data_IF_754239698777
#
_entry.id   IF_754239698777
#
_cell.length_a   1.000
_cell.length_b   1.000
_cell.length_c   1.000
_cell.angle_alpha   90.00
_cell.angle_beta   90.00
_cell.angle_gamma   90.00
#
_symmetry.space_group_name_H-M   'P 1'
#
loop_
_entity.id
_entity.type
_entity.pdbx_description
1 polymer ?
#
# COMPACT_ATOMS: atom_id res chain seq x y z
N UNK A 1 -45.06 -17.02 -33.53
CA UNK A 1 -43.52 -16.16 -34.19
C UNK A 1 -44.21 -14.70 -34.46
N UNK A 2 -43.00 -13.88 -33.43
CA UNK A 2 -43.07 -12.48 -33.22
C UNK A 2 -41.86 -12.24 -33.05
N UNK A 3 -41.23 -11.54 -34.20
CA UNK A 3 -39.72 -10.84 -34.21
C UNK A 3 -40.09 -9.44 -33.82
N UNK A 4 -39.93 -8.75 -32.94
CA UNK A 4 -39.43 -7.97 -32.27
C UNK A 4 -37.82 -7.38 -32.72
N UNK A 5 -37.80 -6.50 -33.71
CA UNK A 5 -36.78 -5.75 -34.13
C UNK A 5 -36.09 -4.44 -33.35
N UNK A 6 -35.86 -4.66 -32.31
CA UNK A 6 -35.06 -3.55 -31.26
C UNK A 6 -33.74 -2.30 -32.09
N UNK A 7 -34.66 -1.37 -32.41
CA UNK A 7 -33.71 -0.62 -32.85
C UNK A 7 -32.65 -0.19 -31.87
N UNK A 8 -30.93 -0.26 -31.71
CA UNK A 8 -30.39 0.09 -30.96
C UNK A 8 -30.00 1.93 -31.26
N UNK A 9 -30.27 2.93 -30.59
CA UNK A 9 -29.77 3.97 -30.61
C UNK A 9 -28.35 3.95 -29.93
N UNK A 10 -26.99 4.54 -30.42
CA UNK A 10 -26.29 4.57 -30.05
C UNK A 10 -25.74 6.19 -29.00
N UNK A 11 -26.04 5.29 -27.67
CA UNK A 11 -26.08 6.43 -26.61
C UNK A 11 -24.85 7.52 -26.78
N UNK A 12 -25.06 8.51 -27.30
CA UNK A 12 -24.11 9.91 -27.01
C UNK A 12 -23.10 9.82 -26.47
N UNK A 13 -22.50 9.43 -25.72
CA UNK A 13 -21.33 10.11 -24.85
C UNK A 13 -21.16 11.34 -24.48
N UNK A 14 -21.70 12.01 -23.66
CA UNK A 14 -21.27 13.10 -22.85
C UNK A 14 -20.00 13.32 -22.52
N UNK A 15 -18.92 13.78 -23.10
CA UNK A 15 -17.97 13.76 -22.61
C UNK A 15 -18.34 15.29 -22.12
N UNK A 16 -18.46 15.60 -20.80
CA UNK A 16 -18.26 16.54 -20.17
C UNK A 16 -16.88 17.32 -20.05
N UNK A 17 -16.26 18.02 -21.02
CA UNK A 17 -14.86 18.75 -20.79
C UNK A 17 -14.61 19.54 -19.41
N UNK A 18 -14.45 18.87 -18.70
CA UNK A 18 -14.17 19.18 -17.31
C UNK A 18 -13.51 20.65 -17.07
N UNK A 19 -13.43 21.48 -16.40
CA UNK A 19 -12.98 22.74 -16.58
C UNK A 19 -11.40 22.86 -16.51
N UNK A 20 -10.39 23.26 -16.97
CA UNK A 20 -9.05 23.70 -16.47
C UNK A 20 -8.93 24.43 -15.78
N UNK A 21 -8.93 24.28 -14.45
CA UNK A 21 -8.23 24.96 -13.54
C UNK A 21 -6.88 24.56 -13.35
N UNK A 22 -6.09 25.56 -13.33
CA UNK A 22 -4.41 25.54 -12.62
C UNK A 22 -4.41 25.26 -11.56
N UNK A 23 -4.32 23.90 -11.15
CA UNK A 23 -4.23 23.80 -9.52
C UNK A 23 -2.94 24.77 -8.80
N UNK A 24 -3.34 24.88 -7.68
CA UNK A 24 -2.89 26.44 -7.11
C UNK A 24 -2.14 25.94 -5.84
N UNK A 25 -2.89 24.67 -5.51
CA UNK A 25 -2.13 24.22 -4.29
C UNK A 25 -0.47 23.95 -4.60
N UNK A 26 0.21 23.79 -3.86
CA UNK A 26 1.67 23.01 -3.24
C UNK A 26 1.70 21.78 -4.34
N UNK A 27 1.24 21.35 -4.05
CA UNK A 27 0.96 19.99 -4.58
C UNK A 27 1.64 20.10 -5.98
N UNK A 28 -0.11 20.21 -6.53
CA UNK A 28 -0.34 21.04 -7.94
C UNK A 28 0.99 21.43 -8.70
N UNK A 29 1.63 22.64 -8.36
CA UNK A 29 2.67 23.47 -8.67
C UNK A 29 3.82 22.71 -8.16
N UNK A 30 4.13 21.03 -7.53
CA UNK A 30 5.46 20.61 -7.50
C UNK A 30 5.50 19.33 -8.58
N UNK A 31 3.90 19.02 -8.97
CA UNK A 31 3.48 17.84 -9.66
C UNK A 31 3.62 18.43 -11.31
N UNK A 32 3.48 19.74 -11.03
CA UNK A 32 3.86 20.32 -12.79
C UNK A 32 5.40 20.82 -12.74
N UNK A 33 6.01 21.12 -11.56
CA UNK A 33 7.68 21.24 -11.88
C UNK A 33 8.29 19.38 -11.86
N UNK A 34 8.00 18.43 -10.93
CA UNK A 34 7.99 17.20 -11.25
C UNK A 34 7.99 16.92 -13.38
N UNK A 35 6.96 17.20 -13.52
CA UNK A 35 6.50 17.04 -15.08
C UNK A 35 5.77 15.79 -15.44
N UNK A 36 3.90 16.52 -15.58
CA UNK A 36 2.87 15.68 -16.35
C UNK A 36 3.46 14.64 -17.26
N UNK A 37 4.30 14.97 -17.95
CA UNK A 37 5.29 13.91 -18.99
C UNK A 37 5.19 12.75 -18.40
N UNK A 38 5.56 12.88 -16.91
CA UNK A 38 6.04 11.71 -15.85
C UNK A 38 4.51 10.92 -15.30
N UNK A 39 3.66 11.50 -15.84
CA UNK A 39 2.48 11.09 -15.10
C UNK A 39 1.52 10.62 -15.99
N UNK A 40 0.73 9.29 -15.38
CA UNK A 40 -0.50 9.01 -16.26
C UNK A 40 -1.54 8.67 -15.43
N UNK A 41 -3.01 8.70 -16.22
CA UNK A 41 -3.86 8.59 -15.46
C UNK A 41 -4.42 6.97 -16.32
N UNK A 42 -4.60 6.21 -15.10
CA UNK A 42 -5.61 4.92 -15.69
C UNK A 42 -6.48 4.34 -14.56
N UNK A 43 -7.67 4.19 -15.36
CA UNK A 43 -8.85 4.27 -14.76
C UNK A 43 -9.27 4.90 -13.21
N UNK A 44 -8.81 6.62 -13.57
CA UNK A 44 -9.40 7.39 -12.36
C UNK A 44 -8.34 7.80 -11.16
N UNK A 45 -6.70 6.89 -11.56
CA UNK A 45 -5.93 6.85 -10.40
C UNK A 45 -4.66 7.51 -11.46
N UNK A 46 -4.20 8.45 -10.46
CA UNK A 46 -3.04 9.29 -11.22
C UNK A 46 -1.79 8.73 -10.72
N UNK A 47 -1.34 7.99 -11.41
CA UNK A 47 0.01 7.62 -11.78
C UNK A 47 1.44 8.75 -11.86
N UNK A 48 2.25 8.53 -10.71
CA UNK A 48 3.54 9.61 -10.99
C UNK A 48 4.76 8.99 -10.51
N UNK A 49 5.43 9.20 -11.54
CA UNK A 49 6.28 8.63 -12.10
C UNK A 49 6.26 7.69 -13.25
N UNK A 50 5.26 7.55 -13.63
CA UNK A 50 4.84 6.88 -14.88
C UNK A 50 4.36 7.19 -16.00
N UNK A 51 4.79 7.32 -17.12
CA UNK A 51 4.57 8.42 -18.17
C UNK A 51 2.99 7.73 -18.92
N UNK A 52 2.35 8.08 -19.98
CA UNK A 52 1.54 7.55 -20.75
C UNK A 52 2.50 6.77 -22.07
N UNK A 53 2.46 5.72 -22.02
CA UNK A 53 3.10 4.62 -22.99
C UNK A 53 1.69 3.78 -23.21
N UNK A 54 1.02 3.15 -24.14
CA UNK A 54 0.31 2.09 -24.36
C UNK A 54 -1.01 2.54 -24.22
N UNK A 55 -2.19 1.80 -24.42
CA UNK A 55 -3.21 2.59 -24.60
C UNK A 55 -4.03 2.35 -23.43
N UNK A 56 -3.66 1.39 -22.55
CA UNK A 56 -4.22 1.88 -20.97
C UNK A 56 -3.70 3.53 -20.14
N UNK A 57 -3.10 4.02 -20.69
CA UNK A 57 -2.74 4.92 -20.30
C UNK A 57 -2.74 6.55 -20.24
N UNK A 58 -3.69 6.73 -20.03
CA UNK A 58 -3.69 8.54 -20.80
C UNK A 58 -2.83 9.81 -20.27
N UNK A 59 -2.78 10.86 -21.09
CA UNK A 59 -1.55 11.35 -20.53
C UNK A 59 -2.04 12.65 -19.59
N UNK A 60 -1.48 12.98 -18.93
CA UNK A 60 -1.93 14.23 -17.61
C UNK A 60 -1.47 15.70 -18.06
N UNK A 61 -2.28 16.63 -18.20
CA UNK A 61 -1.96 17.70 -18.64
C UNK A 61 -2.47 18.61 -17.47
N UNK A 62 -3.19 18.00 -16.32
CA UNK A 62 -4.08 19.28 -15.46
C UNK A 62 -3.69 18.34 -14.16
N UNK A 63 -4.08 18.49 -13.22
CA UNK A 63 -4.39 17.79 -11.90
C UNK A 63 -5.99 17.66 -12.00
N UNK A 64 -5.76 16.29 -11.69
CA UNK A 64 -7.74 15.78 -11.77
C UNK A 64 -8.21 16.49 -10.42
N UNK A 65 -9.51 16.86 -10.92
CA UNK A 65 -10.63 17.94 -10.02
C UNK A 65 -11.53 16.45 -9.11
N UNK A 66 -11.18 15.43 -9.03
CA UNK A 66 -10.94 14.52 -8.32
C UNK A 66 -10.18 13.34 -8.31
N UNK A 67 -9.19 13.31 -7.24
CA UNK A 67 -8.56 12.54 -7.04
C UNK A 67 -8.80 11.17 -5.96
N UNK A 68 -9.64 10.15 -6.47
CA UNK A 68 -9.55 9.32 -5.21
C UNK A 68 -8.39 8.17 -5.21
N UNK A 69 -7.81 8.43 -6.49
CA UNK A 69 -6.61 6.89 -6.21
C UNK A 69 -5.20 7.58 -6.61
N UNK A 70 -3.98 8.02 -5.97
CA UNK A 70 -2.58 8.63 -6.04
C UNK A 70 -1.55 6.74 -6.09
N UNK A 71 -0.59 7.29 -6.91
CA UNK A 71 0.26 5.97 -7.18
C UNK A 71 1.68 6.60 -7.67
N UNK A 72 2.46 7.02 -6.11
CA UNK A 72 4.32 7.45 -6.05
C UNK A 72 4.93 5.90 -6.51
N UNK A 73 5.41 5.97 -8.16
CA UNK A 73 5.87 4.97 -8.40
C UNK A 73 7.66 5.06 -8.89
N UNK A 74 8.47 5.82 -7.86
CA UNK A 74 9.62 6.26 -7.90
C UNK A 74 9.25 6.98 -6.36
N UNK A 75 9.26 6.43 -5.58
CA UNK A 75 8.92 6.83 -4.33
C UNK A 75 10.16 7.53 -3.65
N UNK A 76 11.08 6.66 -3.42
CA UNK A 76 12.10 7.03 -3.30
C UNK A 76 13.21 8.89 -3.67
N UNK A 77 12.90 8.58 -5.16
CA UNK A 77 12.78 9.83 -5.65
C UNK A 77 11.95 10.95 -5.64
N UNK A 78 10.73 10.70 -5.28
CA UNK A 78 9.60 11.63 -5.06
C UNK A 78 9.48 12.04 -3.89
N UNK A 79 10.44 11.65 -2.53
CA UNK A 79 9.64 12.56 -1.14
C UNK A 79 9.96 13.99 -0.70
N UNK A 80 10.27 14.83 -2.06
CA UNK A 80 9.45 16.19 -1.65
C UNK A 80 7.97 16.24 -2.64
N UNK A 81 7.84 15.69 -3.47
CA UNK A 81 6.49 15.18 -4.26
C UNK A 81 5.39 14.80 -3.32
N UNK A 82 5.43 13.83 -2.64
CA UNK A 82 4.88 13.34 -1.76
C UNK A 82 4.61 13.80 -0.33
N UNK A 83 5.85 14.96 0.39
CA UNK A 83 5.44 15.54 0.84
C UNK A 83 4.53 16.46 0.92
N UNK A 84 4.91 17.36 0.01
CA UNK A 84 3.86 18.38 -0.84
C UNK A 84 2.83 17.85 -1.13
N UNK A 85 2.70 16.78 -1.36
CA UNK A 85 1.05 15.51 -1.64
C UNK A 85 0.06 15.68 -0.23
N UNK A 86 1.02 15.19 1.03
CA UNK A 86 0.83 14.61 2.22
C UNK A 86 -0.04 15.88 3.36
N UNK A 87 0.90 17.09 2.51
CA UNK A 87 0.29 19.18 2.83
C UNK A 87 -0.99 19.11 2.49
N UNK A 88 -1.42 18.65 1.33
CA UNK A 88 -2.37 19.42 0.30
C UNK A 88 -3.64 18.89 0.74
N UNK A 89 -4.76 19.92 0.53
CA UNK A 89 -6.37 19.53 0.32
C UNK A 89 -6.82 17.85 -0.69
N UNK A 90 -5.80 17.60 -1.76
CA UNK A 90 -5.83 16.61 -2.13
C UNK A 90 -5.72 15.31 -1.42
N UNK A 91 -4.77 15.36 -0.61
CA UNK A 91 -4.32 14.17 0.42
C UNK A 91 -5.79 13.55 0.62
N UNK A 92 -6.40 14.82 1.22
CA UNK A 92 -7.52 14.72 2.09
C UNK A 92 -8.78 13.74 1.57
N UNK A 93 -8.80 13.64 0.33
CA UNK A 93 -9.67 13.59 -0.57
C UNK A 93 -9.61 11.77 -1.33
N UNK A 94 -8.61 11.28 -1.58
CA UNK A 94 -8.12 10.50 -1.75
C UNK A 94 -7.86 8.86 -0.85
N UNK A 95 -8.64 8.28 -1.27
CA UNK A 95 -9.58 7.23 -0.89
C UNK A 95 -8.02 6.20 -0.99
N UNK A 96 -7.01 5.92 -1.61
CA UNK A 96 -6.46 5.00 -1.95
C UNK A 96 -5.02 5.09 -2.33
N UNK A 97 -3.56 5.40 -1.61
CA UNK A 97 -2.62 5.74 -1.42
C UNK A 97 -1.77 4.73 -2.05
N UNK A 98 -0.93 4.49 -3.11
CA UNK A 98 0.01 3.50 -3.44
C UNK A 98 1.99 4.36 -2.90
N UNK A 99 2.44 4.00 -2.77
CA UNK A 99 3.95 4.46 -2.48
C UNK A 99 4.62 3.23 -2.41
N UNK A 100 5.51 3.16 -3.97
CA UNK A 100 6.20 2.08 -3.91
C UNK A 100 7.47 2.68 -4.83
N UNK A 101 8.19 1.60 -5.40
CA UNK A 101 8.71 1.23 -6.94
C UNK A 101 7.81 0.33 -7.89
N UNK A 102 8.02 1.11 -9.36
CA UNK A 102 7.62 -0.11 -10.74
C UNK A 102 8.79 -0.26 -11.11
N UNK A 103 8.86 -1.21 -12.03
CA UNK A 103 9.72 -1.75 -12.91
C UNK A 103 10.49 -1.21 -13.57
N UNK A 104 9.83 0.04 -14.07
CA UNK A 104 10.68 0.91 -14.69
C UNK A 104 11.94 2.28 -13.74
N UNK A 105 11.02 2.29 -12.52
CA UNK A 105 12.22 2.71 -11.81
C UNK A 105 13.28 2.00 -11.28
N UNK A 106 13.16 0.29 -11.14
CA UNK A 106 14.40 -0.57 -11.03
C UNK A 106 15.03 -0.57 -12.11
N UNK A 107 14.77 -1.10 -13.17
CA UNK A 107 15.36 -0.85 -14.46
C UNK A 107 16.45 0.42 -14.72
N UNK A 108 16.26 1.55 -14.26
CA UNK A 108 16.54 3.10 -14.69
C UNK A 108 17.73 2.93 -13.60
N UNK A 109 18.03 2.09 -12.26
CA UNK A 109 18.73 2.09 -11.03
C UNK A 109 18.52 1.01 -10.56
N UNK A 110 19.19 -0.11 -11.35
CA UNK A 110 19.15 -1.58 -11.14
C UNK A 110 20.49 -1.58 -9.80
N UNK A 111 21.13 -0.91 -9.46
CA UNK A 111 22.17 -1.38 -8.40
C UNK A 111 21.96 -0.77 -6.99
N UNK A 112 20.95 -0.38 -7.03
CA UNK A 112 20.65 0.57 -5.76
C UNK A 112 18.84 -0.15 -5.20
N UNK A 113 19.12 -0.94 -4.30
CA UNK A 113 17.56 -0.94 -3.27
C UNK A 113 17.22 0.38 -3.26
N UNK A 114 16.41 0.31 -2.92
CA UNK A 114 15.35 0.91 -2.21
C UNK A 114 14.88 1.11 -0.51
N UNK A 115 15.07 2.63 -0.37
CA UNK A 115 14.80 2.91 1.15
C UNK A 115 13.56 3.68 1.06
N UNK A 116 12.74 3.38 1.84
CA UNK A 116 11.31 4.37 1.72
C UNK A 116 11.33 5.08 3.42
N UNK A 117 12.12 4.97 4.61
CA UNK A 117 12.10 4.87 5.65
C UNK A 117 11.80 6.65 6.11
N UNK A 118 12.89 7.67 4.95
CA UNK A 118 12.28 8.79 5.44
C UNK A 118 11.15 9.47 4.35
N UNK A 119 10.28 8.51 3.76
CA UNK A 119 8.59 8.71 3.21
C UNK A 119 8.15 8.50 4.28
N UNK A 120 8.51 7.44 5.28
CA UNK A 120 7.39 6.89 6.41
C UNK A 120 7.50 7.43 7.26
N UNK A 121 8.70 8.99 7.82
CA UNK A 121 8.86 9.85 8.54
C UNK A 121 7.63 10.99 8.22
N UNK A 122 7.59 11.38 6.91
CA UNK A 122 6.41 12.14 6.69
C UNK A 122 5.01 12.12 6.99
N UNK A 123 4.39 10.60 7.34
CA UNK A 123 3.00 10.36 7.69
C UNK A 123 2.93 11.23 9.51
N UNK A 124 4.32 11.65 10.30
CA UNK A 124 4.11 11.75 11.40
C UNK A 124 3.58 12.91 11.17
N UNK A 125 2.49 13.00 12.51
CA UNK A 125 1.39 14.45 12.57
C UNK A 125 0.64 14.64 11.02
N UNK A 126 0.34 13.87 9.69
CA UNK A 126 -0.15 13.85 9.23
C UNK A 126 -1.88 13.41 9.45
N UNK A 127 -2.30 13.89 8.78
CA UNK A 127 -4.26 13.35 8.71
C UNK A 127 -4.79 13.19 7.63
N UNK A 128 -5.13 12.27 7.11
CA UNK A 128 -5.29 11.54 5.71
C UNK A 128 -7.09 10.93 6.35
N UNK A 129 -7.90 11.32 6.63
CA UNK A 129 -9.11 10.41 7.14
C UNK A 129 -10.02 10.18 6.04
N UNK A 130 -10.07 10.19 4.91
CA UNK A 130 -10.68 9.66 3.26
C UNK A 130 -9.72 8.29 3.54
N UNK A 131 -8.15 7.84 3.58
CA UNK A 131 -7.51 6.87 3.17
C UNK A 131 -8.26 5.71 3.81
N UNK A 132 -8.64 4.94 2.68
CA UNK A 132 -8.65 3.32 3.04
C UNK A 132 -7.93 2.19 2.89
N UNK A 133 -7.19 2.82 1.49
CA UNK A 133 -6.43 1.82 1.28
C UNK A 133 -4.63 2.51 1.12
N UNK A 134 -3.73 1.34 1.60
CA UNK A 134 -2.47 2.20 1.77
C UNK A 134 -1.83 0.76 1.18
N UNK A 135 -0.90 0.46 -0.03
CA UNK A 135 -0.08 0.24 -0.77
C UNK A 135 1.56 0.56 -0.49
N UNK A 136 2.64 -0.12 0.15
CA UNK A 136 3.85 0.31 0.39
C UNK A 136 5.14 -0.46 -0.58
N UNK A 137 5.79 -0.48 -0.85
CA UNK A 137 6.97 -1.23 -1.24
C UNK A 137 7.29 -1.33 -2.66
N UNK A 138 7.74 -2.36 -2.78
CA UNK A 138 7.46 -2.94 -4.43
C UNK A 138 6.28 -3.01 -5.14
N UNK A 139 5.95 -2.14 -6.67
CA UNK A 139 4.58 -2.70 -6.81
C UNK A 139 4.68 -3.54 -7.46
N UNK A 140 5.39 -4.87 -7.39
CA UNK A 140 5.01 -6.07 -7.99
C UNK A 140 3.69 -6.81 -8.62
N UNK A 141 2.54 -6.43 -7.97
CA UNK A 141 1.85 -6.71 -8.35
C UNK A 141 1.21 -6.12 -9.44
N UNK A 142 1.83 -4.68 -9.78
CA UNK A 142 1.53 -3.79 -11.63
C UNK A 142 2.04 -4.66 -12.07
N UNK A 143 3.42 -5.23 -12.10
CA UNK A 143 4.16 -5.98 -13.18
C UNK A 143 5.08 -6.87 -13.27
N UNK A 144 4.34 -7.85 -12.42
CA UNK A 144 4.42 -9.05 -12.18
C UNK A 144 6.00 -9.39 -12.55
N UNK A 145 6.87 -8.42 -12.25
CA UNK A 145 8.26 -8.90 -11.50
C UNK A 145 9.05 -8.07 -10.32
N UNK A 146 9.99 -9.42 -9.93
CA UNK A 146 10.41 -8.44 -8.54
C UNK A 146 11.86 -7.76 -8.69
N UNK A 147 11.16 -6.62 -7.58
CA UNK A 147 12.71 -5.54 -7.69
C UNK A 147 13.51 -5.88 -6.37
N UNK A 148 14.50 -6.00 -6.68
CA UNK A 148 15.92 -6.22 -5.53
C UNK A 148 15.67 -5.38 -4.20
N UNK A 149 16.22 -5.47 -3.45
CA UNK A 149 16.65 -4.80 -1.74
C UNK A 149 15.67 -3.58 -1.54
N UNK A 150 14.43 -3.92 -1.06
CA UNK A 150 13.41 -2.87 -0.26
C UNK A 150 13.46 -2.74 1.03
N UNK A 151 13.59 -1.60 1.38
CA UNK A 151 13.27 -1.20 2.42
C UNK A 151 11.91 -0.92 2.93
N UNK A 152 10.80 -0.56 4.09
CA UNK A 152 9.68 0.18 3.93
C UNK A 152 9.72 1.29 4.74
N UNK A 153 10.67 0.69 6.24
CA UNK A 153 10.97 1.66 7.17
C UNK A 153 9.68 1.53 8.60
N UNK A 154 9.90 2.42 9.46
CA UNK A 154 8.79 2.32 10.37
C UNK A 154 7.06 2.76 9.80
N UNK A 155 6.41 1.64 10.07
CA UNK A 155 4.81 2.39 9.35
C UNK A 155 4.19 2.82 10.68
N UNK A 156 4.67 2.94 12.01
CA UNK A 156 3.68 3.12 12.78
C UNK A 156 3.04 4.45 13.04
N UNK A 157 3.78 5.69 12.47
CA UNK A 157 2.95 6.57 12.03
C UNK A 157 2.07 6.67 11.35
N UNK A 158 2.06 5.49 10.52
CA UNK A 158 0.59 4.98 9.34
C UNK A 158 -0.65 5.68 10.30
N UNK A 159 -0.87 4.85 11.16
CA UNK A 159 -2.32 4.20 12.41
C UNK A 159 -2.65 5.33 12.16
N UNK A 160 -1.57 6.66 13.16
CA UNK A 160 -2.29 7.70 13.80
C UNK A 160 -2.92 8.68 12.22
N UNK A 161 -2.02 8.50 11.17
CA UNK A 161 -2.19 9.37 10.09
C UNK A 161 -3.55 9.08 9.34
N UNK A 162 -4.01 7.79 9.51
CA UNK A 162 -5.19 7.27 8.12
C UNK A 162 -6.21 6.87 9.52
N UNK A 163 -6.65 7.44 10.44
CA UNK A 163 -7.53 6.73 11.30
C UNK A 163 -8.99 5.44 10.48
N UNK A 164 -8.86 5.80 9.61
CA UNK A 164 -10.03 5.19 8.70
C UNK A 164 -9.18 3.89 7.58
N UNK A 165 -8.25 3.75 7.97
CA UNK A 165 -7.54 2.60 7.00
C UNK A 165 -7.81 1.46 6.84
N UNK A 166 -8.52 0.40 6.10
CA UNK A 166 -9.18 -0.94 5.84
C UNK A 166 -8.14 -1.52 5.37
N UNK A 167 -7.45 -1.58 4.43
CA UNK A 167 -6.53 -2.08 3.28
C UNK A 167 -5.23 -1.91 4.11
N UNK A 168 -4.34 -2.57 4.41
CA UNK A 168 -2.77 -2.61 4.36
C UNK A 168 -2.25 -3.23 3.91
N UNK A 169 -1.13 -3.36 2.95
CA UNK A 169 -0.23 -3.96 1.81
C UNK A 169 1.10 -3.43 2.07
N UNK A 170 1.78 -4.45 2.25
CA UNK A 170 3.10 -4.12 2.35
C UNK A 170 4.06 -4.57 1.48
N UNK A 171 4.63 -4.76 0.94
CA UNK A 171 5.75 -5.06 -0.06
C UNK A 171 6.94 -5.09 0.07
N UNK A 172 7.73 -5.63 1.38
CA UNK A 172 8.70 -5.40 1.80
C UNK A 172 8.81 -5.76 3.27
N UNK A 173 10.39 -5.58 3.59
CA UNK A 173 10.07 -5.30 5.19
C UNK A 173 9.86 -4.14 5.68
N UNK A 174 9.36 -4.28 7.40
CA UNK A 174 8.63 -3.05 7.35
C UNK A 174 8.98 -3.00 9.43
N UNK A 175 9.07 -1.87 10.14
CA UNK A 175 9.28 -2.07 11.43
C UNK A 175 8.09 -1.27 12.48
N UNK A 176 7.29 -1.90 13.19
CA UNK A 176 6.30 -1.33 14.19
C UNK A 176 7.33 -1.06 15.58
N UNK A 177 7.26 0.16 15.61
CA UNK A 177 8.07 0.21 17.00
C UNK A 177 7.32 0.04 18.75
N UNK A 178 6.28 -0.09 18.44
CA UNK A 178 5.25 -0.70 19.29
C UNK A 178 3.99 -1.05 18.83
N UNK A 179 3.48 -1.48 19.66
CA UNK A 179 1.95 -2.62 19.19
C UNK A 179 1.13 -0.68 18.93
N UNK A 180 0.47 -1.34 18.28
CA UNK A 180 -0.64 -0.29 17.78
C UNK A 180 -2.34 -0.62 17.96
N UNK A 181 -3.27 0.45 18.10
CA UNK A 181 -4.86 -0.27 18.15
C UNK A 181 -5.44 0.61 17.05
N UNK A 182 -6.04 -0.02 16.25
CA UNK A 182 -6.90 0.69 14.96
C UNK A 182 -8.23 0.14 14.69
N UNK A 183 -8.92 1.08 14.34
CA UNK A 183 -10.52 0.81 14.76
C UNK A 183 -11.06 -0.17 13.75
N UNK A 184 -10.13 -0.03 12.35
CA UNK A 184 -10.97 0.23 11.01
C UNK A 184 -10.24 -0.75 10.30
N UNK A 185 -9.15 -1.41 10.61
CA UNK A 185 -8.44 -2.31 9.93
C UNK A 185 -8.43 -3.68 9.43
N UNK A 186 -9.28 -4.06 8.34
CA UNK A 186 -9.52 -5.34 8.08
C UNK A 186 -8.74 -6.61 7.39
N UNK A 187 -7.67 -5.52 6.80
CA UNK A 187 -6.48 -6.72 6.04
C UNK A 187 -5.49 -5.84 6.12
N UNK A 188 -4.52 -6.74 6.33
CA UNK A 188 -2.87 -6.39 6.15
C UNK A 188 -2.41 -8.21 5.62
N UNK A 189 -1.94 -7.57 4.19
CA UNK A 189 -1.26 -8.51 3.86
C UNK A 189 0.12 -7.94 3.89
N UNK A 190 1.73 -8.77 3.74
CA UNK A 190 2.52 -8.51 3.80
C UNK A 190 3.21 -9.43 3.32
N UNK A 191 4.22 -9.38 2.33
CA UNK A 191 4.81 -9.95 1.25
C UNK A 191 6.47 -9.47 1.37
N UNK A 192 7.14 -10.24 1.81
CA UNK A 192 8.72 -9.94 1.92
C UNK A 192 9.13 -11.20 0.57
N UNK A 193 9.72 -10.27 -0.48
CA UNK A 193 11.28 -11.58 -1.21
C UNK A 193 12.19 -11.49 -0.72
N UNK A 194 12.67 -12.96 -1.41
CA UNK A 194 14.55 -13.10 -0.76
C UNK A 194 15.31 -11.95 -1.46
N UNK A 195 15.16 -11.56 -2.52
CA UNK A 195 15.74 -10.89 -3.37
C UNK A 195 16.14 -9.32 -2.67
N UNK A 196 15.41 -9.48 -0.89
CA UNK A 196 15.56 -7.84 -0.70
C UNK A 196 16.98 -7.93 0.30
N UNK A 197 17.73 -8.93 0.22
CA UNK A 197 19.17 -9.14 0.50
C UNK A 197 19.23 -9.20 2.36
N UNK A 198 20.38 -8.96 3.21
CA UNK A 198 19.99 -9.25 4.79
C UNK A 198 19.16 -8.59 5.46
N UNK A 199 18.87 -7.62 4.64
CA UNK A 199 17.50 -6.81 5.18
C UNK A 199 16.23 -7.29 5.34
N UNK A 200 15.97 -8.15 4.61
CA UNK A 200 15.05 -8.71 4.33
C UNK A 200 14.13 -9.46 4.78
N UNK A 201 13.95 -9.16 6.47
CA UNK A 201 13.82 -10.13 7.68
C UNK A 201 12.68 -8.82 8.27
N UNK A 202 11.63 -9.72 8.24
CA UNK A 202 10.61 -9.26 9.76
C UNK A 202 11.13 -9.46 10.91
N UNK A 203 11.72 -8.22 11.87
CA UNK A 203 12.11 -8.49 12.96
C UNK A 203 11.47 -9.38 14.35
N UNK A 204 11.82 -10.07 15.10
CA UNK A 204 10.87 -10.98 16.26
C UNK A 204 10.11 -9.76 16.85
N UNK A 205 10.96 -8.37 17.14
CA UNK A 205 10.07 -7.38 17.72
C UNK A 205 9.09 -6.52 16.88
N UNK A 206 9.24 -6.68 15.90
CA UNK A 206 8.23 -5.99 15.00
C UNK A 206 6.79 -6.88 14.76
N UNK A 207 7.42 -8.39 14.50
CA UNK A 207 6.34 -9.47 14.94
C UNK A 207 5.47 -9.56 15.88
N UNK A 208 6.41 -9.34 16.77
CA UNK A 208 5.37 -9.07 18.55
C UNK A 208 4.96 -8.09 18.78
N UNK A 209 4.81 -6.90 18.15
CA UNK A 209 4.42 -5.47 18.17
C UNK A 209 3.02 -5.38 17.24
N UNK A 210 2.98 -6.70 16.10
CA UNK A 210 2.14 -6.60 15.26
C UNK A 210 0.47 -7.61 15.96
N UNK A 211 1.62 -9.26 16.63
CA UNK A 211 0.31 -9.31 17.23
C UNK A 211 -0.34 -9.24 18.76
N UNK A 212 0.87 -7.86 19.29
CA UNK A 212 -0.33 -7.48 20.33
C UNK A 212 -0.46 -6.23 19.98
N UNK A 213 -0.92 -5.90 18.67
CA UNK A 213 -2.06 -4.51 18.56
C UNK A 213 -3.35 -5.04 18.59
N UNK A 214 -3.85 -4.22 18.88
CA UNK A 214 -5.72 -4.07 18.87
C UNK A 214 -5.74 -3.80 18.08
N UNK A 215 -6.72 -4.46 16.85
CA UNK A 215 -7.00 -4.80 15.70
C UNK A 215 -8.44 -5.26 15.39
N UNK A 216 -9.74 -4.87 16.21
CA UNK A 216 -10.88 -5.53 16.43
C UNK A 216 -11.66 -5.71 14.88
N UNK A 217 -11.02 -5.00 13.40
CA UNK A 217 -11.74 -5.47 12.58
C UNK A 217 -10.69 -6.12 11.92
N UNK A 218 -10.00 -6.52 11.84
CA UNK A 218 -9.28 -7.54 10.96
C UNK A 218 -9.65 -8.82 11.01
N UNK A 219 -9.87 -9.43 9.50
CA UNK A 219 -10.54 -10.41 9.10
C UNK A 219 -9.18 -11.65 8.61
N UNK A 220 -8.39 -10.75 7.84
CA UNK A 220 -7.34 -11.45 6.95
C UNK A 220 -6.05 -10.77 7.77
N UNK A 221 -5.10 -11.55 8.11
CA UNK A 221 -3.73 -11.34 8.28
C UNK A 221 -2.65 -12.34 7.69
N UNK A 222 -1.84 -11.95 6.97
CA UNK A 222 -0.98 -12.82 6.05
C UNK A 222 0.34 -12.20 6.07
N UNK A 223 1.60 -12.77 6.24
CA UNK A 223 2.87 -12.25 6.94
C UNK A 223 3.82 -14.02 5.95
N UNK A 224 3.76 -13.62 4.64
CA UNK A 224 4.80 -14.22 3.53
C UNK A 224 6.05 -13.93 3.30
N UNK A 225 6.60 -14.99 3.10
CA UNK A 225 8.44 -14.21 3.37
C UNK A 225 8.81 -15.46 2.38
N UNK A 226 9.58 -15.17 1.32
CA UNK A 226 10.23 -16.18 0.47
C UNK A 226 11.33 -15.85 0.82
N UNK A 227 12.25 -15.29 1.92
CA UNK A 227 13.43 -14.84 2.43
C UNK A 227 14.02 -16.42 2.59
N UNK A 228 15.70 -16.54 2.04
CA UNK A 228 16.49 -17.57 2.07
C UNK A 228 17.10 -18.03 3.32
N UNK A 229 17.31 -16.57 4.16
CA UNK A 229 17.90 -16.87 5.17
C UNK A 229 17.55 -16.40 6.40
N UNK A 230 16.32 -16.52 6.57
CA UNK A 230 14.75 -16.03 7.12
C UNK A 230 14.73 -16.45 8.91
N UNK A 231 15.11 -15.26 9.78
CA UNK A 231 15.49 -16.39 11.24
C UNK A 231 14.03 -16.95 11.80
N UNK A 232 13.54 -17.75 12.34
CA UNK A 232 12.14 -18.15 12.54
C UNK A 232 12.30 -17.46 13.77
N UNK A 233 10.37 -16.75 13.16
CA UNK A 233 9.75 -16.37 14.41
C UNK A 233 9.21 -16.99 15.18
N UNK A 234 8.93 -16.35 16.51
CA UNK A 234 8.55 -16.90 17.64
C UNK A 234 7.09 -16.08 17.76
N UNK A 235 6.01 -16.83 17.73
CA UNK A 235 5.02 -16.33 18.54
C UNK A 235 4.55 -15.82 19.95
N UNK A 236 4.16 -14.91 20.06
CA UNK A 236 4.01 -14.48 21.20
C UNK A 236 3.11 -15.43 21.90
N UNK A 237 3.59 -15.75 23.33
CA UNK A 237 2.51 -16.92 24.21
C UNK A 237 1.37 -15.96 24.73
N UNK A 238 1.76 -14.25 24.93
CA UNK A 238 0.68 -13.56 24.77
C UNK A 238 0.00 -13.21 23.81
N UNK A 239 -0.04 -14.04 22.52
CA UNK A 239 -1.34 -13.33 21.46
C UNK A 239 -2.27 -14.36 21.42
N UNK A 240 -3.69 -13.41 21.53
CA UNK A 240 -4.60 -13.81 21.89
C UNK A 240 -6.02 -13.15 20.96
N UNK A 241 -5.99 -14.40 19.92
CA UNK A 241 -6.72 -14.08 18.30
C UNK A 241 -8.24 -13.06 18.72
N UNK A 242 -8.83 -13.64 20.21
CA UNK A 242 -9.80 -13.05 20.68
C UNK A 242 -10.24 -12.15 21.21
N UNK A 243 -9.22 -11.59 21.90
CA UNK A 243 -8.95 -10.22 22.12
C UNK A 243 -8.39 -9.21 21.50
N UNK A 244 -7.32 -9.76 20.92
CA UNK A 244 -6.75 -8.86 20.13
C UNK A 244 -7.36 -8.40 18.70
N UNK A 245 -7.75 -9.40 18.27
CA UNK A 245 -8.48 -9.54 16.63
C UNK A 245 -9.53 -10.74 16.50
N UNK A 246 -10.69 -10.37 17.23
CA UNK A 246 -11.76 -10.63 17.28
C UNK A 246 -12.65 -11.45 16.09
N UNK A 247 -12.03 -10.77 14.76
CA UNK A 247 -12.72 -10.94 13.63
C UNK A 247 -11.80 -11.88 12.57
N UNK A 248 -10.72 -12.34 13.22
CA UNK A 248 -9.99 -13.07 13.03
C UNK A 248 -10.48 -14.26 12.18
N UNK A 249 -10.67 -14.26 10.89
CA UNK A 249 -10.46 -15.54 10.17
C UNK A 249 -9.34 -16.36 9.11
N UNK A 250 -8.90 -15.73 8.29
CA UNK A 250 -7.26 -15.88 7.80
C UNK A 250 -6.60 -15.29 8.29
N UNK A 251 -5.36 -16.63 8.94
CA UNK A 251 -4.28 -15.91 10.14
C UNK A 251 -3.10 -16.61 8.96
N UNK A 252 -2.00 -16.11 8.61
CA UNK A 252 -1.33 -16.77 7.17
C UNK A 252 0.40 -16.30 7.88
N UNK A 253 0.88 -17.06 8.59
CA UNK A 253 2.15 -16.93 8.93
C UNK A 253 3.33 -17.80 8.53
N UNK A 254 4.10 -17.68 7.59
CA UNK A 254 5.33 -18.14 7.33
C UNK A 254 6.47 -18.00 8.43
N UNK A 255 7.50 -19.26 8.68
CA UNK A 255 8.67 -19.22 9.02
C UNK A 255 8.64 -19.29 10.53
N UNK A 256 7.87 -19.49 11.23
CA UNK A 256 7.78 -20.18 12.20
C UNK A 256 8.59 -20.98 13.16
N UNK A 257 9.00 -20.37 14.74
CA UNK A 257 9.87 -21.58 14.97
C UNK A 257 9.03 -23.10 15.43
N UNK A 258 9.50 -24.40 15.39
CA UNK A 258 8.96 -25.25 15.48
C UNK A 258 7.72 -25.58 16.82
N UNK A 259 7.90 -24.71 17.75
CA UNK A 259 6.61 -24.26 19.16
C UNK A 259 5.68 -23.65 18.72
N UNK A 260 6.00 -22.51 17.60
CA UNK A 260 5.51 -21.60 17.42
C UNK A 260 4.27 -22.06 16.44
N UNK A 261 4.75 -22.88 15.45
CA UNK A 261 4.04 -23.65 14.39
C UNK A 261 3.07 -24.45 15.10
N UNK A 262 3.17 -24.97 16.23
CA UNK A 262 2.49 -26.36 16.89
C UNK A 262 1.30 -25.12 17.54
N UNK A 263 1.54 -24.03 18.09
CA UNK A 263 1.17 -23.20 18.08
C UNK A 263 -0.25 -22.50 17.85
N UNK A 264 0.25 -22.11 16.07
CA UNK A 264 -0.30 -21.80 15.16
C UNK A 264 -1.08 -22.81 14.73
N UNK A 265 -0.73 -23.90 14.34
CA UNK A 265 -1.57 -25.07 13.72
C UNK A 265 -2.94 -24.93 14.79
N UNK A 266 -2.57 -25.14 16.25
CA UNK A 266 -4.04 -25.31 17.47
C UNK A 266 -5.08 -24.11 17.14
N UNK A 267 -4.01 -22.83 16.99
CA UNK A 267 -4.85 -21.16 16.59
C UNK A 267 -5.82 -21.60 15.10
N UNK A 268 -5.29 -22.37 14.01
CA UNK A 268 -6.14 -22.36 13.35
C UNK A 268 -7.37 -23.48 13.40
N UNK A 269 -7.35 -24.34 13.71
CA UNK A 269 -8.26 -25.33 14.03
C UNK A 269 -9.49 -24.38 14.52
N UNK A 270 -8.80 -23.31 15.68
CA UNK A 270 -10.14 -22.75 16.55
C UNK A 270 -10.80 -21.66 15.53
N UNK A 271 -9.69 -21.22 14.87
CA UNK A 271 -10.21 -19.89 13.35
C UNK A 271 -11.32 -20.43 12.75
N UNK A 272 -10.93 -22.14 12.06
CA UNK A 272 -11.43 -22.76 11.00
C UNK A 272 -12.99 -23.13 11.40
N UNK A 273 -13.53 -23.08 12.78
CA UNK A 273 -14.57 -23.48 13.35
C UNK A 273 -15.36 -22.42 13.54
N UNK A 274 -15.10 -21.54 13.69
CA UNK A 274 -15.85 -20.25 14.32
C UNK A 274 -16.36 -19.67 13.26
#
# INVERSE_FOLDING_TARGET
>A
MCRVTAAFKPLKKVIRQSGCHRSTTRFGRSLRRFGYRRCSSMQGALLVGLGPEGELRSAVRNLPDQLDTVAFLEGPAQIELISDFLQSPEAQQVSTLKIGTSQLYAARRPAEGFDLGKVMSLFKGRHLPNLRSLCLGDMFVLYNSSVRACRIGDITPVFNAAPNLRMLDLCGPFFLTRPVEHAHLQEVSVHVDASSGQEAVISQQTFTNLMMSKLPEVQSLSLLSDATEDVPLDLPTAFDPRAQMPKLTAFEVENLTPESQQRYDALQEVLLVG
#
